data_IF_245695548312
#
_entry.id   IF_245695548312
#
_cell.length_a   1.000
_cell.length_b   1.000
_cell.length_c   1.000
_cell.angle_alpha   90.00
_cell.angle_beta   90.00
_cell.angle_gamma   90.00
#
_symmetry.space_group_name_H-M   'P 1'
#
loop_
_entity.id
_entity.type
_entity.pdbx_description
1 polymer ?
#
# COMPACT_ATOMS: atom_id res chain seq x y z
N UNK A 1 11.06 -4.21 -18.30
CA UNK A 1 11.12 -5.22 -17.19
C UNK A 1 9.19 -5.83 -17.56
N UNK A 2 8.99 -6.94 -16.85
CA UNK A 2 7.26 -7.70 -17.22
C UNK A 2 6.58 -6.08 -16.73
N UNK A 3 5.64 -6.23 -17.87
CA UNK A 3 4.11 -5.01 -17.16
C UNK A 3 3.21 -5.92 -16.76
N UNK A 4 2.13 -5.58 -16.02
CA UNK A 4 0.80 -6.15 -15.15
C UNK A 4 -0.25 -5.32 -15.68
N UNK A 5 -1.13 -5.66 -15.93
CA UNK A 5 -2.39 -5.33 -15.95
C UNK A 5 -2.82 -5.09 -14.44
N UNK A 6 -3.37 -3.88 -14.40
CA UNK A 6 -4.02 -3.30 -12.94
C UNK A 6 -5.74 -3.96 -13.41
N UNK A 7 -6.18 -4.45 -12.29
CA UNK A 7 -8.00 -4.99 -12.12
C UNK A 7 -8.77 -3.85 -12.18
N UNK A 8 -10.06 -3.53 -12.97
CA UNK A 8 -10.73 -2.25 -12.86
C UNK A 8 -10.92 -1.89 -11.56
N UNK A 9 -11.34 -2.55 -10.30
CA UNK A 9 -11.55 -2.32 -8.94
C UNK A 9 -10.01 -1.24 -8.50
N UNK A 10 -8.78 -2.06 -8.51
CA UNK A 10 -7.19 -1.27 -8.36
C UNK A 10 -7.25 -0.26 -9.61
N UNK A 11 -7.58 0.10 -9.97
CA UNK A 11 -7.32 1.24 -11.06
C UNK A 11 -8.48 2.48 -10.79
N UNK A 12 -9.50 1.64 -10.32
CA UNK A 12 -10.60 3.17 -9.78
C UNK A 12 -9.91 3.49 -8.51
N UNK A 13 -9.40 3.04 -7.68
CA UNK A 13 -8.58 2.83 -6.11
C UNK A 13 -7.42 4.20 -6.21
N UNK A 14 -6.68 3.76 -7.59
CA UNK A 14 -5.65 4.26 -8.11
C UNK A 14 -6.06 5.86 -8.49
N UNK A 15 -6.80 5.77 -9.13
CA UNK A 15 -7.33 7.58 -9.97
C UNK A 15 -8.18 8.14 -8.62
N UNK A 16 -8.66 7.34 -7.69
CA UNK A 16 -9.74 8.19 -6.08
C UNK A 16 -8.23 8.74 -5.60
N UNK A 17 -7.33 8.41 -5.14
CA UNK A 17 -5.66 8.33 -4.83
C UNK A 17 -5.07 9.84 -5.49
N UNK A 18 -5.34 9.97 -6.82
CA UNK A 18 -4.54 10.58 -8.23
C UNK A 18 -5.08 11.99 -7.95
N UNK A 19 -6.99 11.76 -7.59
CA UNK A 19 -7.84 13.25 -7.63
C UNK A 19 -7.69 13.73 -6.77
N UNK A 20 -7.88 13.31 -5.62
CA UNK A 20 -7.76 13.94 -4.04
C UNK A 20 -6.59 14.79 -3.65
N UNK A 21 -5.28 14.17 -4.29
CA UNK A 21 -3.77 15.27 -4.19
C UNK A 21 -3.31 15.31 -2.59
N UNK A 22 -4.28 14.67 -1.58
CA UNK A 22 -3.65 14.54 -0.31
C UNK A 22 -3.67 12.68 0.05
N UNK A 23 -3.12 12.61 1.17
CA UNK A 23 -2.96 11.60 1.99
C UNK A 23 -5.00 10.91 2.41
N UNK A 24 -4.89 9.79 1.87
CA UNK A 24 -6.20 9.47 2.15
C UNK A 24 -6.23 8.25 3.34
N UNK A 25 -7.28 7.92 3.88
CA UNK A 25 -7.72 7.37 4.99
C UNK A 25 -8.14 5.69 3.98
N UNK A 26 -7.48 4.78 4.59
CA UNK A 26 -8.30 3.31 3.90
C UNK A 26 -9.18 3.04 3.49
N UNK A 27 -10.12 3.56 4.49
CA UNK A 27 -11.72 4.00 4.53
C UNK A 27 -12.17 4.59 3.46
N UNK A 28 -11.68 5.55 2.74
CA UNK A 28 -11.90 6.50 1.58
C UNK A 28 -11.17 5.58 0.31
N UNK A 29 -10.53 4.97 0.36
CA UNK A 29 -9.97 3.66 -0.88
C UNK A 29 -11.02 2.74 -0.68
N UNK A 30 -11.55 1.96 0.27
CA UNK A 30 -12.42 0.89 0.45
C UNK A 30 -13.63 1.59 -0.42
N UNK A 31 -13.62 1.74 -2.01
CA UNK A 31 -14.63 1.96 -2.99
C UNK A 31 -15.71 1.42 -3.04
N UNK A 32 -15.77 0.05 -2.50
CA UNK A 32 -16.58 -1.32 -2.85
C UNK A 32 -16.12 -2.17 -1.84
N UNK A 33 -17.42 -2.09 -0.81
CA UNK A 33 -17.49 -3.31 0.79
C UNK A 33 -17.66 -4.49 0.11
N UNK A 34 -17.09 -5.48 -0.95
CA UNK A 34 -16.87 -6.73 -0.88
C UNK A 34 -16.06 -7.57 0.16
N UNK A 35 -16.77 -9.03 0.12
CA UNK A 35 -15.57 -9.62 1.20
C UNK A 35 -14.00 -9.33 1.04
N UNK A 36 -13.57 -9.21 -0.27
CA UNK A 36 -12.38 -9.07 -0.87
C UNK A 36 -11.98 -8.05 -0.12
N UNK A 37 -12.40 -6.60 0.02
CA UNK A 37 -12.46 -5.59 0.81
C UNK A 37 -12.35 -5.01 2.32
N UNK A 38 -12.59 -6.33 2.59
CA UNK A 38 -13.17 -6.59 4.30
C UNK A 38 -12.17 -6.14 4.96
N UNK A 39 -11.02 -7.26 5.05
CA UNK A 39 -9.92 -6.97 5.90
C UNK A 39 -8.77 -5.97 5.62
N UNK A 40 -9.31 -5.24 4.20
CA UNK A 40 -8.05 -4.24 3.94
C UNK A 40 -6.60 -4.98 3.19
N UNK A 41 -6.48 -5.97 3.48
CA UNK A 41 -5.91 -6.57 2.77
C UNK A 41 -5.56 -6.19 1.14
N UNK A 42 -6.38 -5.49 0.25
CA UNK A 42 -5.98 -4.94 -1.02
C UNK A 42 -5.10 -3.69 -1.32
N UNK A 43 -5.58 -2.95 0.26
CA UNK A 43 -4.72 -1.15 0.42
C UNK A 43 -2.38 -2.32 1.05
N UNK A 44 -3.12 -3.48 1.45
CA UNK A 44 -1.13 -4.10 1.88
C UNK A 44 -0.85 -4.23 0.76
N UNK A 45 -1.93 -4.91 -0.64
CA UNK A 45 -1.09 -5.23 -1.70
C UNK A 45 -0.46 -4.43 -2.30
N UNK A 46 -0.87 -3.20 -2.44
CA UNK A 46 -1.17 -2.18 -3.36
C UNK A 46 0.42 -1.86 -2.98
N UNK A 47 0.62 -1.24 -1.46
CA UNK A 47 1.77 -1.04 -1.35
C UNK A 47 2.95 -2.10 -0.94
N UNK A 48 2.77 -3.08 -1.43
CA UNK A 48 4.08 -4.45 -1.54
C UNK A 48 4.01 -4.42 -2.90
N UNK A 49 2.93 -3.78 -3.38
CA UNK A 49 3.61 -3.41 -5.14
C UNK A 49 3.94 -2.44 -5.68
N UNK A 50 4.32 -1.57 -4.29
CA UNK A 50 4.93 -0.37 -4.56
C UNK A 50 3.90 0.73 -5.39
N UNK A 51 2.62 0.75 -5.54
CA UNK A 51 1.87 1.45 -6.43
C UNK A 51 1.33 2.39 -5.27
N UNK A 52 0.92 2.15 -3.75
CA UNK A 52 0.61 2.71 -2.65
C UNK A 52 1.63 2.91 -1.74
N UNK A 53 2.29 4.33 -1.16
CA UNK A 53 3.15 4.12 -0.08
C UNK A 53 1.94 5.12 1.05
N UNK A 54 2.68 4.23 2.46
CA UNK A 54 2.23 4.09 3.39
C UNK A 54 2.37 5.39 4.40
N UNK A 55 1.69 6.72 4.52
CA UNK A 55 2.18 7.55 5.14
C UNK A 55 1.94 8.06 6.95
N UNK A 56 1.37 7.23 7.33
CA UNK A 56 0.61 6.96 8.80
C UNK A 56 -0.19 5.95 9.06
N UNK A 57 0.07 5.59 10.49
CA UNK A 57 -0.47 4.71 11.06
C UNK A 57 0.01 3.04 10.62
N UNK A 58 -0.82 2.04 10.87
CA UNK A 58 0.05 0.73 10.63
C UNK A 58 -0.70 -0.31 10.01
N UNK A 59 -0.08 -1.22 9.54
CA UNK A 59 -0.65 -2.39 8.39
C UNK A 59 -1.80 -3.19 9.37
N UNK A 60 -2.06 -3.57 10.91
CA UNK A 60 -2.62 -3.75 11.40
C UNK A 60 -4.44 -3.43 11.47
N UNK A 61 -3.86 -2.12 11.32
CA UNK A 61 -5.40 -0.86 11.19
C UNK A 61 -5.32 -0.30 9.57
N UNK A 62 -5.26 -1.02 8.76
CA UNK A 62 -4.73 -0.26 7.77
C UNK A 62 -6.15 0.51 6.85
N UNK A 63 -7.66 0.14 7.38
CA UNK A 63 -8.57 1.65 7.07
C UNK A 63 -8.63 2.57 8.24
N UNK A 64 -7.82 2.88 9.41
CA UNK A 64 -7.05 4.05 9.97
C UNK A 64 -5.52 4.73 8.98
N UNK A 65 -5.28 3.90 8.68
CA UNK A 65 -3.44 4.36 8.14
C UNK A 65 -4.01 5.13 6.95
N UNK A 66 -2.75 6.14 6.34
CA UNK A 66 -3.23 7.01 5.49
C UNK A 66 -2.13 6.50 4.21
N UNK A 67 -2.47 6.63 3.08
CA UNK A 67 -1.87 6.35 1.74
C UNK A 67 -1.80 7.56 0.66
N UNK A 68 -0.61 7.81 0.07
CA UNK A 68 -0.40 8.22 -1.04
C UNK A 68 -0.14 7.67 -2.17
N UNK A 69 -0.02 7.74 -3.42
CA UNK A 69 0.28 7.19 -4.84
C UNK A 69 2.06 7.22 -5.24
N UNK A 70 2.62 6.43 -5.11
CA UNK A 70 4.12 6.63 -5.71
C UNK A 70 3.92 6.95 -7.22
N UNK A 71 4.76 7.29 -7.71
CA UNK A 71 5.39 7.34 -8.93
C UNK A 71 5.19 6.50 -10.00
N UNK A 72 5.23 5.08 -8.91
CA UNK A 72 4.62 4.07 -10.16
C UNK A 72 3.26 3.81 -10.31
N UNK A 73 2.58 3.81 -9.59
CA UNK A 73 0.84 4.51 -8.82
C UNK A 73 0.68 5.35 -9.60
N UNK A 74 1.41 6.42 -10.07
CA UNK A 74 0.57 7.69 -10.89
C UNK A 74 0.57 7.03 -12.27
N UNK A 75 1.76 6.38 -12.79
CA UNK A 75 1.65 5.61 -14.09
C UNK A 75 0.67 4.73 -14.15
N UNK A 76 0.75 3.97 -12.97
CA UNK A 76 -0.95 3.00 -13.33
C UNK A 76 -2.12 3.31 -12.94
N UNK A 77 -2.19 4.47 -12.40
CA UNK A 77 -3.52 5.23 -12.31
C UNK A 77 -3.94 6.37 -14.15
N UNK A 78 -2.73 6.30 -14.73
CA UNK A 78 -3.14 6.74 -16.01
C UNK A 78 -3.60 5.85 -16.77
N UNK A 79 -2.33 4.69 -16.95
CA UNK A 79 -2.26 3.79 -17.83
C UNK A 79 -3.37 2.49 -18.07
N UNK A 80 -3.59 2.04 -16.67
CA UNK A 80 -3.85 0.98 -16.04
C UNK A 80 -3.06 -0.15 -16.35
N UNK A 81 -1.59 0.28 -16.19
CA UNK A 81 -0.59 -1.05 -16.15
C UNK A 81 0.86 -0.52 -15.31
N UNK A 82 1.30 -1.50 -14.87
CA UNK A 82 2.57 -1.03 -14.14
C UNK A 82 3.97 -2.45 -14.64
N UNK A 83 4.74 -2.18 -14.29
CA UNK A 83 6.26 -2.75 -13.85
C UNK A 83 6.32 -3.35 -12.97
N UNK A 84 6.44 -4.40 -12.87
CA UNK A 84 6.39 -5.43 -11.42
C UNK A 84 8.07 -6.27 -11.48
N UNK A 85 8.22 -5.82 -10.37
CA UNK A 85 9.79 -7.03 -10.04
C UNK A 85 9.41 -8.33 -9.76
N UNK A 86 10.08 -9.11 -10.95
CA UNK A 86 10.00 -10.48 -10.12
C UNK A 86 10.39 -11.22 -9.24
N UNK A 87 11.21 -10.11 -8.31
CA UNK A 87 12.08 -10.18 -7.55
C UNK A 87 11.14 -10.62 -6.17
N UNK A 88 11.41 -11.85 -5.63
CA UNK A 88 10.54 -12.12 -4.40
C UNK A 88 11.22 -10.98 -3.56
N UNK A 89 10.05 -10.49 -2.62
CA UNK A 89 10.62 -9.85 -1.44
C UNK A 89 11.69 -11.25 -0.59
N UNK A 90 12.51 -10.20 -0.30
CA UNK A 90 13.44 -10.72 0.64
C UNK A 90 12.63 -9.84 2.12
N UNK A 91 12.00 -10.88 2.85
CA UNK A 91 11.84 -11.07 4.30
C UNK A 91 12.38 -9.83 5.28
N UNK A 92 12.03 -8.71 4.90
CA UNK A 92 12.94 -7.21 5.82
C UNK A 92 13.25 -7.79 7.46
N UNK A 93 14.65 -7.97 7.32
CA UNK A 93 15.37 -8.14 8.64
C UNK A 93 14.46 -7.72 9.93
N UNK A 94 13.69 -8.03 10.57
CA UNK A 94 13.27 -8.23 12.12
C UNK A 94 14.12 -7.10 12.87
N UNK A 95 13.93 -5.68 12.97
CA UNK A 95 14.63 -5.04 13.37
C UNK A 95 15.10 -5.11 14.70
N UNK A 96 16.38 -5.81 15.28
CA UNK A 96 16.85 -6.06 16.31
C UNK A 96 16.06 -4.88 17.33
N UNK A 97 15.58 -5.74 18.58
CA UNK A 97 14.83 -5.30 19.66
C UNK A 97 15.67 -4.21 20.31
N UNK A 98 15.01 -3.70 21.20
CA UNK A 98 16.10 -2.30 21.54
C UNK A 98 16.54 -3.30 22.88
N UNK A 99 18.28 -3.03 23.25
CA UNK A 99 18.37 -3.75 23.82
C UNK A 99 18.41 -2.85 25.20
N UNK A 100 17.40 -3.81 26.60
CA UNK A 100 17.35 -3.09 27.57
C UNK A 100 18.39 -3.30 28.71
N UNK A 101 19.60 -1.81 28.46
CA UNK A 101 20.00 -1.75 29.36
C UNK A 101 19.98 -1.75 31.19
N UNK A 102 20.05 -2.74 31.63
CA UNK A 102 20.06 -3.10 32.76
C UNK A 102 20.97 -2.28 33.49
N UNK A 103 21.21 -1.26 34.30
CA UNK A 103 21.99 -1.01 35.43
C UNK A 103 21.59 -1.32 36.38
N UNK A 104 22.08 -1.86 37.18
CA UNK A 104 22.40 -2.70 38.68
C UNK A 104 23.88 -3.45 39.11
N UNK A 105 24.79 -2.36 39.64
CA UNK A 105 25.15 -2.12 40.99
C UNK A 105 25.42 -3.69 41.72
#
# INVERSE_FOLDING_TARGET
>A
MPVRPTSHFTWQVLRTAKRSKKALNGRALRLVPTRNTKDGSFLTALVTDGLLERVSGTDADPFEATYTLTEKGKFAAEYGEYEFDLKRPEPEAAQPAPTRNGRGR
#
